data_IF_602449381126
#
_entry.id   IF_602449381126
#
_cell.length_a   1.000
_cell.length_b   1.000
_cell.length_c   1.000
_cell.angle_alpha   90.00
_cell.angle_beta   90.00
_cell.angle_gamma   90.00
#
_symmetry.space_group_name_H-M   'P 1'
#
loop_
_entity.id
_entity.type
_entity.pdbx_description
1 polymer ?
#
# COMPACT_ATOMS: atom_id res chain seq x y z
N UNK A 1 -7.53 32.19 -35.31
CA UNK A 1 -7.63 30.75 -35.22
C UNK A 1 -5.75 29.78 -35.77
N UNK A 2 -5.19 30.42 -35.86
CA UNK A 2 -3.31 29.86 -36.22
C UNK A 2 -2.98 29.77 -34.62
N UNK A 3 -3.38 30.75 -33.37
CA UNK A 3 -3.01 30.70 -31.72
C UNK A 3 -4.07 29.98 -31.37
N UNK A 4 -5.19 29.26 -31.93
CA UNK A 4 -6.14 28.44 -31.12
C UNK A 4 -5.22 27.01 -31.10
N UNK A 5 -5.15 26.50 -32.31
CA UNK A 5 -4.26 25.29 -32.32
C UNK A 5 -3.24 25.16 -31.86
N UNK A 6 -2.35 26.49 -31.02
CA UNK A 6 -1.25 26.66 -30.64
C UNK A 6 -1.46 25.81 -29.08
N UNK A 7 -2.22 26.68 -28.37
CA UNK A 7 -3.02 26.48 -27.07
C UNK A 7 -3.60 25.03 -26.57
N UNK A 8 -4.41 23.91 -28.23
CA UNK A 8 -4.97 22.94 -27.83
C UNK A 8 -4.09 21.92 -27.82
N UNK A 9 -2.73 21.69 -28.41
CA UNK A 9 -1.38 21.20 -28.28
C UNK A 9 -0.64 21.08 -27.00
N UNK A 10 -0.45 22.03 -26.33
CA UNK A 10 0.17 22.27 -25.31
C UNK A 10 -0.65 22.06 -24.15
N UNK A 11 -1.96 22.14 -23.91
CA UNK A 11 -2.80 21.38 -22.86
C UNK A 11 -2.97 19.88 -22.97
N UNK A 12 -2.89 19.32 -24.06
CA UNK A 12 -2.54 17.69 -24.18
C UNK A 12 -1.44 16.80 -23.71
N UNK A 13 -0.54 17.57 -24.08
CA UNK A 13 0.90 17.54 -23.38
C UNK A 13 0.75 17.31 -22.29
N UNK A 14 0.68 18.25 -21.00
CA UNK A 14 0.81 18.54 -19.79
C UNK A 14 -0.41 17.13 -18.95
N UNK A 15 -1.49 16.93 -19.05
CA UNK A 15 -2.08 16.14 -18.96
C UNK A 15 -1.69 14.66 -19.19
N UNK A 16 -0.87 14.16 -20.20
CA UNK A 16 -0.39 12.78 -20.15
C UNK A 16 0.63 12.13 -19.58
N UNK A 17 1.53 13.37 -19.10
CA UNK A 17 2.66 13.12 -17.72
C UNK A 17 1.60 12.76 -16.56
N UNK A 18 0.25 13.25 -15.79
CA UNK A 18 -0.07 12.99 -14.47
C UNK A 18 -0.35 11.84 -14.59
N UNK A 19 -1.24 11.20 -14.99
CA UNK A 19 -2.20 9.88 -14.83
C UNK A 19 -1.01 8.59 -14.94
N UNK A 20 0.10 8.60 -15.70
CA UNK A 20 1.01 7.53 -15.85
C UNK A 20 1.90 7.70 -13.90
N UNK A 21 2.34 9.04 -13.44
CA UNK A 21 2.41 8.70 -12.13
C UNK A 21 2.02 7.93 -10.65
N UNK A 22 0.24 8.34 -10.86
CA UNK A 22 -0.72 7.69 -10.21
C UNK A 22 -0.59 6.33 -10.03
N UNK A 23 -0.80 5.42 -11.36
CA UNK A 23 -0.36 4.55 -11.47
C UNK A 23 0.89 3.42 -11.11
N UNK A 24 1.63 4.71 -11.05
CA UNK A 24 2.96 4.00 -10.52
C UNK A 24 3.35 3.98 -9.18
N UNK A 25 2.23 5.28 -8.67
CA UNK A 25 2.03 4.72 -6.74
C UNK A 25 1.40 4.20 -6.60
N UNK A 26 0.12 3.63 -7.06
CA UNK A 26 -0.62 2.63 -7.00
C UNK A 26 0.04 1.07 -6.78
N UNK A 27 0.77 1.11 -7.67
CA UNK A 27 1.52 -0.06 -7.74
C UNK A 27 2.71 -0.43 -6.46
N UNK A 28 3.08 0.77 -6.41
CA UNK A 28 4.42 0.65 -5.34
C UNK A 28 3.92 0.61 -3.75
N UNK A 29 2.43 0.89 -3.74
CA UNK A 29 1.76 1.45 -2.58
C UNK A 29 1.11 -0.74 -2.40
N UNK A 30 0.61 -0.83 -2.94
CA UNK A 30 0.24 -2.63 -2.93
C UNK A 30 1.26 -3.48 -2.71
N UNK A 31 2.49 -3.12 -3.36
CA UNK A 31 3.58 -3.89 -3.17
C UNK A 31 4.24 -4.16 -2.05
N UNK A 32 4.44 -2.90 -1.28
CA UNK A 32 4.61 -2.27 0.03
C UNK A 32 3.75 -2.80 1.04
N UNK A 33 2.61 -3.01 0.59
CA UNK A 33 1.00 -3.31 1.78
C UNK A 33 1.30 -4.79 1.87
N UNK A 34 1.64 -5.43 0.53
CA UNK A 34 1.76 -6.80 0.51
C UNK A 34 2.90 -7.47 1.29
N UNK A 35 4.12 -6.98 0.80
CA UNK A 35 5.73 -7.18 1.30
C UNK A 35 5.19 -7.16 3.28
N UNK A 36 4.09 -6.30 3.77
CA UNK A 36 4.29 -5.50 4.97
C UNK A 36 3.01 -6.91 5.93
N UNK A 37 1.85 -6.73 5.01
CA UNK A 37 0.99 -8.22 5.54
C UNK A 37 1.74 -9.85 5.83
N UNK A 38 2.48 -9.80 4.87
CA UNK A 38 3.24 -10.61 4.93
C UNK A 38 4.77 -11.00 6.32
N UNK A 39 4.69 -10.10 6.47
CA UNK A 39 5.96 -9.52 7.36
C UNK A 39 5.48 -9.93 8.99
N UNK A 40 4.09 -8.87 8.77
CA UNK A 40 3.39 -9.18 9.97
C UNK A 40 2.64 -10.46 10.57
N UNK A 41 1.90 -11.36 9.45
CA UNK A 41 1.86 -12.82 9.49
C UNK A 41 2.01 -13.39 9.84
N UNK A 42 4.39 -13.64 9.39
CA UNK A 42 4.79 -14.21 10.25
C UNK A 42 5.35 -13.64 11.13
N UNK A 43 5.27 -12.67 11.86
CA UNK A 43 5.73 -12.37 13.20
C UNK A 43 4.38 -13.07 14.09
N UNK A 44 3.21 -12.73 13.20
CA UNK A 44 2.06 -13.24 14.79
C UNK A 44 2.38 -14.65 15.10
N UNK A 45 2.77 -15.41 13.69
CA UNK A 45 3.05 -17.26 13.72
C UNK A 45 3.98 -17.42 14.81
N UNK A 46 5.29 -16.82 14.48
CA UNK A 46 6.57 -16.80 15.27
C UNK A 46 6.50 -16.50 16.82
N UNK A 47 5.49 -15.31 16.48
CA UNK A 47 5.58 -15.00 18.09
C UNK A 47 4.81 -16.06 19.05
N UNK A 48 3.64 -16.17 18.45
CA UNK A 48 2.73 -17.63 18.87
C UNK A 48 3.56 -18.70 19.90
N UNK A 49 4.83 -19.09 19.02
CA UNK A 49 5.50 -20.34 19.15
C UNK A 49 6.13 -19.91 20.68
N UNK A 50 6.79 -19.24 20.80
CA UNK A 50 7.52 -18.75 21.85
C UNK A 50 6.91 -17.65 23.04
N UNK A 51 5.59 -17.77 22.78
CA UNK A 51 4.84 -16.31 23.73
C UNK A 51 4.51 -16.70 25.47
N UNK A 52 5.37 -15.15 25.87
CA UNK A 52 5.51 -15.66 27.24
C UNK A 52 4.06 -15.10 27.65
N UNK A 53 3.66 -15.59 28.84
CA UNK A 53 2.32 -15.32 29.50
C UNK A 53 2.27 -14.13 30.49
N UNK A 54 2.83 -13.23 29.80
CA UNK A 54 2.94 -11.82 30.43
C UNK A 54 2.49 -10.78 29.82
N UNK A 55 1.87 -9.44 30.25
CA UNK A 55 1.04 -8.29 29.51
C UNK A 55 1.95 -7.32 28.36
N UNK A 56 2.96 -7.67 28.30
CA UNK A 56 3.92 -6.93 27.81
C UNK A 56 3.43 -8.09 26.19
N UNK A 57 3.36 -9.46 26.36
CA UNK A 57 3.65 -9.77 25.20
C UNK A 57 2.36 -10.01 25.04
N UNK A 58 1.32 -10.44 25.28
CA UNK A 58 -0.05 -10.07 25.28
C UNK A 58 -0.47 -8.74 24.31
N UNK A 59 0.18 -7.81 24.57
CA UNK A 59 0.63 -6.03 23.90
C UNK A 59 0.76 -6.60 22.52
N UNK A 60 2.21 -7.16 22.63
CA UNK A 60 2.98 -7.37 21.60
C UNK A 60 2.13 -8.38 20.35
N UNK A 61 1.54 -9.38 20.63
CA UNK A 61 0.83 -9.84 20.05
C UNK A 61 -0.28 -8.95 19.37
N UNK A 62 -0.91 -8.51 20.16
CA UNK A 62 -1.76 -8.05 19.71
C UNK A 62 -2.11 -6.64 18.72
N UNK A 63 -0.73 -5.90 19.01
CA UNK A 63 0.03 -5.47 17.96
C UNK A 63 0.49 -5.64 16.65
N UNK A 64 1.47 -7.40 17.11
CA UNK A 64 1.27 -7.84 15.45
C UNK A 64 0.18 -8.23 14.62
N UNK A 65 -0.75 -8.91 15.23
CA UNK A 65 -2.11 -9.01 14.83
C UNK A 65 -3.00 -7.75 14.02
N UNK A 66 -2.82 -6.50 14.95
CA UNK A 66 -3.58 -5.77 14.31
C UNK A 66 -2.76 -4.84 13.19
N UNK A 67 -1.72 -4.98 12.93
CA UNK A 67 -0.82 -4.55 11.97
C UNK A 67 -0.73 -5.85 11.06
N UNK A 68 -0.89 -7.26 11.02
CA UNK A 68 -1.25 -8.01 9.84
C UNK A 68 -2.55 -7.88 9.28
N UNK A 69 -3.85 -7.41 10.10
CA UNK A 69 -4.96 -7.03 9.52
C UNK A 69 -5.20 -5.98 8.78
N UNK A 70 -4.34 -4.74 9.37
CA UNK A 70 -4.48 -3.34 8.59
C UNK A 70 -3.95 -3.34 7.22
N UNK A 71 -2.15 -4.10 7.02
CA UNK A 71 -1.78 -4.25 5.88
C UNK A 71 -2.35 -5.30 5.08
N UNK A 72 -2.90 -6.06 5.03
CA UNK A 72 -3.75 -7.28 4.72
C UNK A 72 -4.73 -6.48 3.94
N UNK A 73 -5.89 -5.68 4.94
CA UNK A 73 -6.80 -5.23 3.54
C UNK A 73 -6.66 -4.00 2.80
N UNK A 74 -5.53 -3.01 3.66
CA UNK A 74 -4.63 -2.09 2.53
C UNK A 74 -4.07 -2.54 1.20
N UNK A 75 -3.63 -3.77 1.25
CA UNK A 75 -3.65 -4.62 0.36
C UNK A 75 -4.18 -5.08 -0.98
N UNK A 76 -5.46 -5.59 -0.25
CA UNK A 76 -6.79 -5.67 -1.11
C UNK A 76 -7.70 -4.46 -1.72
N UNK A 77 -7.33 -3.57 -0.89
CA UNK A 77 -7.59 -1.85 -1.36
C UNK A 77 -6.80 -1.68 -2.91
N UNK A 78 -5.58 -1.45 -1.91
CA UNK A 78 -4.84 -0.93 -3.46
C UNK A 78 -4.73 -1.87 -4.78
N UNK A 79 -4.90 -3.25 -4.72
CA UNK A 79 -5.07 -4.39 -5.37
C UNK A 79 -6.47 -3.84 -6.51
N UNK A 80 -7.41 -2.99 -5.89
CA UNK A 80 -8.95 -3.04 -6.62
C UNK A 80 -8.20 -1.83 -7.30
N UNK A 81 -7.12 -1.17 -6.83
CA UNK A 81 -6.66 0.02 -7.94
C UNK A 81 -5.64 -0.04 -8.84
N UNK A 82 -5.43 -1.52 -9.14
CA UNK A 82 -4.28 -1.64 -9.89
C UNK A 82 -5.05 -1.47 -11.59
#
# INVERSE_FOLDING_TARGET
MKHIILITLLTSFALAGFFNETAAQNKAEYVENERLCKLFTDKVAKYKKHLRTDVLAAASLASYEYRAELFCKKAEESKKEL
#
